data_IF_223090235550
#
_entry.id   IF_223090235550
#
_cell.length_a   1.000
_cell.length_b   1.000
_cell.length_c   1.000
_cell.angle_alpha   90.00
_cell.angle_beta   90.00
_cell.angle_gamma   90.00
#
_symmetry.space_group_name_H-M   'P 1'
#
loop_
_entity.id
_entity.type
_entity.pdbx_description
1 polymer ?
#
# COMPACT_ATOMS: atom_id res chain seq x y z
N UNK A 1 7.85 63.89 7.53
CA UNK A 1 7.00 63.12 7.73
C UNK A 1 8.06 61.94 7.03
N UNK A 2 7.80 60.46 8.12
CA UNK A 2 8.41 59.14 7.29
C UNK A 2 9.85 59.31 7.20
N UNK A 3 11.06 58.82 8.15
CA UNK A 3 12.22 57.40 8.07
C UNK A 3 11.15 56.85 7.91
N UNK A 4 11.57 55.77 6.45
CA UNK A 4 10.88 54.01 6.24
C UNK A 4 12.29 53.22 6.66
N UNK A 5 11.90 52.27 7.68
CA UNK A 5 12.46 51.44 8.13
C UNK A 5 12.27 50.14 7.13
N UNK A 6 13.34 50.05 6.36
CA UNK A 6 13.70 48.44 5.75
C UNK A 6 13.95 47.36 6.62
N UNK A 7 13.25 46.35 6.94
CA UNK A 7 13.21 45.09 8.04
C UNK A 7 14.09 44.28 7.30
N UNK A 8 15.28 43.98 7.11
CA UNK A 8 16.14 42.73 7.01
C UNK A 8 15.76 42.06 7.40
N UNK A 9 15.01 40.46 6.38
CA UNK A 9 14.92 39.57 6.95
C UNK A 9 16.20 38.72 6.57
N UNK A 10 16.75 38.17 7.53
CA UNK A 10 17.81 36.45 7.24
C UNK A 10 17.13 35.47 7.54
N UNK A 11 17.35 35.04 6.03
CA UNK A 11 17.14 33.46 6.26
C UNK A 11 17.83 32.85 7.02
N UNK A 12 17.57 31.84 7.96
CA UNK A 12 18.53 31.33 8.45
C UNK A 12 18.71 29.93 8.37
N UNK A 13 19.92 29.53 7.58
CA UNK A 13 19.46 28.18 6.84
C UNK A 13 19.85 27.02 7.79
N UNK A 14 19.03 26.01 7.34
CA UNK A 14 18.58 24.90 8.00
C UNK A 14 19.57 24.09 9.03
N UNK A 15 20.10 23.50 10.13
CA UNK A 15 20.72 22.91 10.54
C UNK A 15 21.49 21.86 10.05
N UNK A 16 22.74 21.13 10.25
CA UNK A 16 22.87 19.69 9.54
C UNK A 16 22.23 18.72 9.26
N UNK A 17 21.87 18.46 10.95
CA UNK A 17 20.94 17.14 11.48
C UNK A 17 19.59 17.37 10.78
N UNK A 18 19.09 18.90 10.55
CA UNK A 18 17.71 18.71 9.82
C UNK A 18 17.87 18.48 8.35
N UNK A 19 18.84 18.80 7.72
CA UNK A 19 19.59 18.81 6.22
C UNK A 19 19.46 17.63 6.01
N UNK A 20 20.08 16.35 7.17
CA UNK A 20 20.00 14.81 7.14
C UNK A 20 18.80 14.33 6.76
N UNK A 21 18.04 14.85 8.29
CA UNK A 21 16.68 14.03 7.95
C UNK A 21 15.65 14.20 6.90
N UNK A 22 15.60 15.47 6.27
CA UNK A 22 14.98 16.13 4.88
C UNK A 22 15.61 14.80 4.33
N UNK A 23 16.57 14.76 3.89
CA UNK A 23 17.40 14.03 2.81
C UNK A 23 16.97 12.52 2.72
N UNK A 24 17.23 12.06 4.42
CA UNK A 24 16.58 10.69 4.38
C UNK A 24 15.57 10.31 3.93
N UNK A 25 14.38 11.20 4.95
CA UNK A 25 12.81 10.96 4.45
C UNK A 25 12.59 11.50 2.79
N UNK A 26 13.22 12.02 2.41
CA UNK A 26 13.06 12.24 0.66
C UNK A 26 13.51 11.15 -0.01
N UNK A 27 14.76 10.37 0.14
CA UNK A 27 14.90 8.90 -0.18
C UNK A 27 13.86 8.43 0.11
N UNK A 28 13.16 7.94 1.68
CA UNK A 28 12.76 6.87 1.96
C UNK A 28 11.33 7.06 0.97
N UNK A 29 10.23 8.17 1.13
CA UNK A 29 9.78 8.85 0.30
C UNK A 29 9.89 8.62 -1.55
N UNK A 30 11.00 8.54 -1.94
CA UNK A 30 11.43 8.53 -3.19
C UNK A 30 10.86 6.92 -3.32
N UNK A 31 11.86 5.97 -2.29
CA UNK A 31 11.60 4.53 -3.28
C UNK A 31 10.20 4.10 -2.50
N UNK A 32 9.52 4.66 -1.72
CA UNK A 32 7.98 3.87 -1.42
C UNK A 32 7.54 4.06 -2.47
N UNK A 33 7.51 5.79 -3.59
CA UNK A 33 6.80 6.19 -4.51
C UNK A 33 7.38 5.19 -5.50
N UNK A 34 8.56 4.75 -5.66
CA UNK A 34 8.71 4.25 -6.50
C UNK A 34 8.28 2.49 -6.40
N UNK A 35 8.23 1.85 -5.53
CA UNK A 35 7.64 0.67 -5.41
C UNK A 35 5.86 1.06 -5.38
N UNK A 36 5.14 2.29 -4.91
CA UNK A 36 3.84 2.10 -5.71
C UNK A 36 3.91 2.49 -6.97
N UNK A 37 4.74 3.08 -7.48
CA UNK A 37 4.62 2.84 -9.36
C UNK A 37 5.09 1.39 -9.69
N UNK A 38 5.83 0.85 -9.66
CA UNK A 38 6.17 -0.44 -9.81
C UNK A 38 4.87 -1.36 -9.51
N UNK A 39 3.99 -1.17 -8.43
CA UNK A 39 2.28 -2.00 -8.40
C UNK A 39 1.62 -1.42 -9.54
N UNK A 40 1.55 -0.41 -10.64
CA UNK A 40 0.68 -0.40 -11.43
C UNK A 40 1.48 -0.67 -13.01
N UNK A 41 1.29 -1.74 -13.62
CA UNK A 41 1.66 -2.75 -14.43
C UNK A 41 0.84 -1.35 -16.03
N UNK A 42 1.69 -0.38 -15.85
CA UNK A 42 1.65 0.30 -17.30
C UNK A 42 1.81 -0.17 -18.56
N UNK A 43 2.08 -1.70 -18.33
CA UNK A 43 2.21 -2.10 -19.86
C UNK A 43 0.91 -3.19 -19.12
N UNK A 44 0.21 -3.37 -18.60
CA UNK A 44 -1.09 -4.24 -18.70
C UNK A 44 -2.38 -4.17 -19.66
N UNK A 45 -2.02 -5.01 -20.62
CA UNK A 45 -3.15 -4.69 -21.85
C UNK A 45 -4.74 -4.39 -21.24
N UNK A 46 -4.68 -5.46 -20.31
CA UNK A 46 -6.22 -5.65 -19.15
C UNK A 46 -6.63 -4.57 -18.80
N UNK A 47 -6.03 -3.49 -18.53
CA UNK A 47 -6.20 -1.84 -17.91
C UNK A 47 -6.64 -1.46 -19.34
N UNK A 48 -5.53 -1.35 -20.65
CA UNK A 48 -5.61 -0.48 -21.68
C UNK A 48 -7.16 -1.21 -22.04
N UNK A 49 -7.72 -2.31 -21.72
CA UNK A 49 -8.99 -2.94 -22.69
C UNK A 49 -10.14 -2.53 -21.44
N UNK A 50 -9.95 -2.52 -19.95
CA UNK A 50 -11.03 -1.95 -19.15
C UNK A 50 -11.00 -0.10 -19.35
N UNK A 51 -9.99 0.45 -19.80
CA UNK A 51 -10.88 1.50 -20.27
C UNK A 51 -11.60 1.89 -21.36
N UNK A 52 -11.73 1.16 -22.60
CA UNK A 52 -12.35 1.36 -23.58
C UNK A 52 -13.50 0.55 -23.16
N UNK A 53 -13.77 -0.67 -22.44
CA UNK A 53 -14.96 -0.57 -21.91
C UNK A 53 -15.70 0.24 -20.82
N UNK A 54 -15.03 1.19 -20.45
CA UNK A 54 -15.46 2.15 -19.58
C UNK A 54 -16.37 2.71 -20.47
N UNK A 55 -15.43 3.51 -21.41
CA UNK A 55 -16.13 4.33 -22.65
C UNK A 55 -17.63 4.04 -23.43
N UNK A 56 -17.15 2.25 -23.75
CA UNK A 56 -18.06 1.82 -24.59
C UNK A 56 -19.37 1.42 -23.30
N UNK A 57 -19.58 1.44 -21.86
CA UNK A 57 -20.28 1.37 -20.98
C UNK A 57 -20.87 2.91 -21.05
N UNK A 58 -20.01 4.02 -20.97
CA UNK A 58 -20.41 5.75 -20.64
C UNK A 58 -21.67 6.02 -22.27
N UNK A 59 -21.29 5.57 -23.15
CA UNK A 59 -21.67 5.35 -24.51
C UNK A 59 -23.17 4.55 -24.77
N UNK A 60 -23.38 3.86 -23.55
CA UNK A 60 -24.17 2.64 -23.62
C UNK A 60 -24.13 1.36 -24.64
N UNK A 61 -22.97 1.30 -25.06
CA UNK A 61 -22.69 0.34 -25.61
C UNK A 61 -22.45 -1.43 -25.25
N UNK A 62 -22.09 -1.12 -23.87
CA UNK A 62 -22.42 -2.09 -23.25
C UNK A 62 -23.58 -1.82 -21.77
N UNK A 63 -23.43 -3.31 -21.13
CA UNK A 63 -24.70 -3.07 -19.68
C UNK A 63 -23.91 -2.92 -18.72
N UNK A 64 -24.62 -2.56 -17.43
CA UNK A 64 -23.29 -2.24 -16.56
C UNK A 64 -23.53 -4.12 -15.95
N UNK A 65 -23.87 -4.96 -16.46
CA UNK A 65 -23.26 -6.26 -15.93
C UNK A 65 -22.51 -6.45 -16.87
N UNK A 66 -22.00 -6.27 -18.07
CA UNK A 66 -21.05 -6.63 -18.90
C UNK A 66 -19.98 -5.72 -18.26
N UNK A 67 -19.69 -4.40 -17.83
CA UNK A 67 -18.90 -3.86 -17.51
C UNK A 67 -18.23 -4.60 -16.13
N UNK A 68 -19.67 -5.14 -14.98
CA UNK A 68 -18.75 -5.63 -14.06
C UNK A 68 -17.50 -7.00 -14.34
N UNK A 69 -17.94 -7.52 -15.27
CA UNK A 69 -17.12 -8.75 -15.42
C UNK A 69 -15.92 -8.10 -16.05
N UNK A 70 -15.33 -7.33 -16.80
CA UNK A 70 -14.57 -6.36 -16.93
C UNK A 70 -13.52 -6.09 -15.73
N UNK A 71 -14.19 -5.58 -14.68
CA UNK A 71 -13.84 -5.44 -13.56
C UNK A 71 -13.52 -5.93 -12.52
N UNK A 72 -13.86 -7.56 -12.78
CA UNK A 72 -13.66 -8.78 -12.14
C UNK A 72 -12.29 -8.94 -12.39
N UNK A 73 -11.66 -9.09 -14.26
CA UNK A 73 -10.90 -9.30 -14.89
C UNK A 73 -9.67 -8.50 -14.81
N UNK A 74 -9.49 -7.21 -14.33
CA UNK A 74 -8.62 -6.40 -13.65
C UNK A 74 -8.11 -6.50 -12.13
N UNK A 75 -8.83 -7.44 -11.44
CA UNK A 75 -8.89 -7.70 -9.99
C UNK A 75 -6.99 -8.28 -9.96
N UNK A 76 -6.13 -7.34 -9.35
CA UNK A 76 -4.73 -7.66 -9.27
C UNK A 76 -4.41 -9.30 -8.06
N UNK A 77 -4.16 -9.79 -8.56
CA UNK A 77 -3.78 -11.48 -8.00
C UNK A 77 -2.84 -10.87 -6.52
N UNK A 78 -3.40 -11.83 -5.49
CA UNK A 78 -3.04 -11.31 -4.26
C UNK A 78 -1.54 -12.09 -4.30
N UNK A 79 -0.52 -11.60 -3.47
CA UNK A 79 1.03 -11.68 -3.63
C UNK A 79 0.91 -13.31 -2.34
N UNK A 80 2.06 -14.27 -3.50
CA UNK A 80 2.04 -15.02 -2.62
C UNK A 80 3.10 -14.37 -0.82
N UNK A 81 2.50 -14.82 0.22
CA UNK A 81 3.14 -14.96 1.08
C UNK A 81 4.54 -15.78 1.91
N UNK A 82 5.69 -15.41 1.80
CA UNK A 82 6.70 -15.71 2.21
C UNK A 82 6.45 -15.82 4.19
N UNK A 83 7.09 -17.41 5.12
CA UNK A 83 7.34 -17.06 5.94
C UNK A 83 7.94 -15.61 6.84
N UNK A 84 9.02 -15.03 6.18
CA UNK A 84 10.05 -14.23 6.37
C UNK A 84 8.90 -13.15 5.95
N UNK A 85 8.25 -13.19 5.05
CA UNK A 85 7.07 -11.90 4.30
C UNK A 85 6.12 -11.21 5.51
N UNK A 86 5.66 -12.44 6.17
CA UNK A 86 4.71 -12.45 7.29
C UNK A 86 4.87 -11.80 8.57
N UNK A 87 6.50 -12.36 8.54
CA UNK A 87 7.04 -11.88 10.32
C UNK A 87 7.21 -10.76 10.30
N UNK A 88 7.98 -10.30 8.59
CA UNK A 88 8.13 -8.61 8.39
C UNK A 88 6.95 -7.85 8.75
N UNK A 89 5.69 -7.79 8.42
CA UNK A 89 4.81 -7.76 8.05
C UNK A 89 3.97 -7.32 9.74
N UNK A 90 4.00 -8.30 10.51
CA UNK A 90 3.62 -8.25 12.30
C UNK A 90 4.46 -7.65 12.96
N UNK A 91 5.50 -7.50 12.86
CA UNK A 91 6.88 -6.67 13.05
C UNK A 91 6.80 -4.70 12.69
N UNK A 92 6.26 -4.91 11.33
CA UNK A 92 5.87 -3.20 11.08
C UNK A 92 4.94 -2.65 11.77
N UNK A 93 4.14 -3.81 11.81
CA UNK A 93 2.68 -3.12 12.29
C UNK A 93 2.78 -2.93 14.46
N UNK A 94 4.27 -3.46 14.94
CA UNK A 94 4.18 -3.50 16.13
C UNK A 94 3.44 -4.85 16.66
N UNK A 95 2.99 -5.97 16.45
CA UNK A 95 1.86 -6.17 17.34
C UNK A 95 2.62 -8.06 17.72
N UNK A 96 2.02 -8.87 18.33
CA UNK A 96 2.35 -9.77 18.94
C UNK A 96 1.48 -10.73 18.03
N UNK A 97 2.07 -12.32 17.92
CA UNK A 97 1.29 -13.24 16.93
C UNK A 97 -0.30 -13.45 17.42
N UNK A 98 0.00 -13.22 18.79
CA UNK A 98 -1.64 -13.92 19.07
C UNK A 98 -2.95 -12.09 19.18
N UNK A 99 -2.17 -10.80 18.85
CA UNK A 99 -3.01 -9.64 18.66
C UNK A 99 -3.49 -9.72 17.03
N UNK A 100 -1.98 -10.07 16.03
CA UNK A 100 -2.05 -10.41 14.79
C UNK A 100 -3.05 -11.42 14.58
N UNK A 101 -3.20 -12.40 15.18
CA UNK A 101 -4.71 -13.70 14.81
C UNK A 101 -5.58 -12.75 15.31
N UNK A 102 -6.07 -11.94 16.44
CA UNK A 102 -7.21 -11.48 16.71
C UNK A 102 -7.91 -10.81 14.98
N UNK A 103 -6.99 -9.83 14.79
CA UNK A 103 -7.27 -8.92 14.04
C UNK A 103 -7.45 -9.61 12.69
N UNK A 104 -6.75 -10.98 12.32
CA UNK A 104 -7.68 -11.55 10.91
C UNK A 104 -8.28 -12.96 11.59
N UNK A 105 -8.79 -12.19 12.23
CA UNK A 105 -10.25 -13.27 12.63
C UNK A 105 -9.73 -14.99 12.53
N UNK A 106 -8.31 -15.15 13.39
CA UNK A 106 -7.70 -17.00 13.00
C UNK A 106 -7.34 -16.88 14.58
N UNK A 107 -6.93 -18.14 14.71
CA UNK A 107 -6.07 -18.50 15.45
C UNK A 107 -4.23 -18.20 15.72
N UNK A 108 -3.70 -17.75 17.04
CA UNK A 108 -2.66 -17.83 17.02
C UNK A 108 -1.59 -18.53 16.56
N UNK A 109 -2.42 -20.42 16.70
CA UNK A 109 -1.53 -21.22 16.24
C UNK A 109 -1.43 -21.29 14.54
N UNK A 110 -2.45 -20.44 14.44
CA UNK A 110 -2.75 -20.46 12.18
C UNK A 110 -1.30 -19.72 12.08
N UNK A 111 -1.48 -18.22 12.45
CA UNK A 111 -0.42 -17.26 12.56
C UNK A 111 1.23 -18.42 12.69
N UNK A 112 1.03 -18.81 13.82
CA UNK A 112 2.35 -19.70 13.89
C UNK A 112 2.96 -20.46 13.16
N UNK A 113 1.75 -20.81 12.33
CA UNK A 113 2.14 -22.24 11.41
C UNK A 113 3.00 -21.42 10.03
N UNK A 114 2.17 -20.09 9.70
CA UNK A 114 2.25 -19.23 8.78
C UNK A 114 3.87 -18.45 8.84
N UNK A 115 4.57 -18.37 10.23
CA UNK A 115 5.41 -17.55 10.22
C UNK A 115 6.57 -19.12 10.63
N UNK A 116 6.54 -19.88 11.12
CA UNK A 116 6.84 -21.12 10.58
C UNK A 116 7.65 -21.66 9.28
N UNK A 117 6.31 -21.12 8.51
CA UNK A 117 6.45 -21.86 7.28
C UNK A 117 5.63 -23.20 6.68
N UNK A 118 5.30 -23.94 8.01
CA UNK A 118 4.31 -25.17 7.46
C UNK A 118 3.34 -24.94 7.02
N UNK A 119 2.54 -23.80 7.24
CA UNK A 119 1.31 -23.37 6.25
C UNK A 119 1.47 -21.83 5.43
N UNK A 120 0.62 -21.93 4.42
CA UNK A 120 0.78 -20.68 3.93
C UNK A 120 -0.96 -20.39 3.79
N UNK A 121 -0.63 -18.60 4.17
CA UNK A 121 -1.99 -18.16 4.41
C UNK A 121 -2.69 -18.26 2.69
N UNK A 122 -3.80 -18.41 2.35
CA UNK A 122 -4.83 -18.47 0.93
C UNK A 122 -5.70 -17.32 1.23
N UNK A 123 -7.03 -17.61 0.14
CA UNK A 123 -7.90 -16.82 -0.02
C UNK A 123 -7.87 -15.16 0.71
N UNK A 124 -9.05 -15.06 1.04
CA UNK A 124 -9.12 -14.13 2.31
C UNK A 124 -8.00 -14.06 3.41
N UNK A 125 -7.20 -14.82 3.79
CA UNK A 125 -6.11 -14.38 5.01
C UNK A 125 -4.71 -14.24 3.68
N UNK A 126 -4.55 -14.05 2.80
CA UNK A 126 -3.31 -13.81 2.01
C UNK A 126 -4.18 -12.20 1.90
N UNK A 127 -5.28 -11.72 1.09
CA UNK A 127 -5.67 -10.79 0.60
C UNK A 127 -5.92 -9.78 2.26
N UNK A 128 -6.38 -10.39 3.93
CA UNK A 128 -6.12 -9.64 4.33
C UNK A 128 -4.34 -8.78 5.21
N UNK A 129 -3.91 -9.90 4.86
CA UNK A 129 -2.08 -9.65 4.79
C UNK A 129 -2.06 -8.59 3.81
N UNK A 130 -2.41 -8.60 2.71
CA UNK A 130 -1.98 -7.03 1.97
C UNK A 130 -2.57 -6.06 2.12
N UNK A 131 -3.72 -6.01 2.16
CA UNK A 131 -4.41 -5.12 3.15
C UNK A 131 -3.74 -4.44 3.95
N UNK A 132 -3.17 -5.00 5.30
CA UNK A 132 -2.35 -4.92 6.59
C UNK A 132 -0.90 -3.98 6.32
N UNK A 133 -0.55 -4.58 5.44
CA UNK A 133 0.99 -4.80 4.56
C UNK A 133 0.69 -3.06 4.08
N UNK A 134 0.07 -2.62 3.13
CA UNK A 134 -0.33 -1.55 2.66
C UNK A 134 -1.27 -0.47 3.68
N UNK A 135 -1.94 -0.55 4.35
CA UNK A 135 -2.88 0.36 4.90
C UNK A 135 -2.56 0.22 6.68
N UNK A 136 -1.74 -0.60 6.75
CA UNK A 136 -1.61 -0.82 8.56
C UNK A 136 -2.73 -1.68 9.27
N UNK A 137 -2.65 -1.70 10.05
CA UNK A 137 -3.68 -2.68 10.62
C UNK A 137 -4.72 -1.92 11.24
N UNK A 138 -5.30 -0.35 11.50
CA UNK A 138 -5.88 0.23 11.89
C UNK A 138 -7.15 0.10 10.63
N UNK A 139 -7.19 -0.42 9.85
CA UNK A 139 -8.16 -0.32 8.68
C UNK A 139 -8.89 -2.02 8.97
N UNK A 140 -8.75 -2.79 9.77
CA UNK A 140 -9.41 -3.78 10.34
C UNK A 140 -9.86 -3.63 11.92
N UNK A 141 -9.57 -2.46 12.49
CA UNK A 141 -10.13 -1.99 13.82
C UNK A 141 -11.79 -1.44 13.85
#
# INVERSE_FOLDING_TARGET
MTKSTVASNAVTKPSRKMAVKVRTAMYTASEERSKRRAAIDESDPLAAIHEIAKDMHAAGGISKRTMREYDELCVPPVPEYTKTAIIKIRKSVHVSQGVLAAYLNTSPSTVQKWEAGTKKPSGAAAKLLQVIEKHGLEVLA
#
